data_IF_389298979144
#
_entry.id   IF_389298979144
#
_cell.length_a   1.000
_cell.length_b   1.000
_cell.length_c   1.000
_cell.angle_alpha   90.00
_cell.angle_beta   90.00
_cell.angle_gamma   90.00
#
_symmetry.space_group_name_H-M   'P 1'
#
loop_
_entity.id
_entity.type
_entity.pdbx_description
1 polymer ?
#
# COMPACT_ATOMS: atom_id res chain seq x y z
N UNK A 1 5.72 22.19 -14.62
CA UNK A 1 4.89 21.16 -13.71
C UNK A 1 4.93 20.28 -13.16
N UNK A 2 4.59 21.01 -11.97
CA UNK A 2 5.30 19.87 -10.61
C UNK A 2 4.13 18.81 -10.86
N UNK A 3 5.15 17.37 -10.97
CA UNK A 3 4.46 15.84 -10.92
C UNK A 3 3.87 15.83 -10.38
N UNK A 4 2.35 15.65 -10.72
CA UNK A 4 1.36 15.24 -9.20
C UNK A 4 1.98 14.03 -8.79
N UNK A 5 3.20 13.18 -9.30
CA UNK A 5 3.85 12.00 -8.23
C UNK A 5 4.10 12.42 -7.26
N UNK A 6 4.71 13.47 -7.17
CA UNK A 6 5.63 14.13 -5.70
C UNK A 6 4.86 14.92 -5.11
N UNK A 7 3.28 14.73 -4.54
CA UNK A 7 3.01 15.24 -3.52
C UNK A 7 3.16 14.75 -2.67
N UNK A 8 3.56 13.41 -2.30
CA UNK A 8 3.77 12.67 -1.01
C UNK A 8 5.06 11.60 -1.73
N UNK A 9 6.15 12.03 -1.84
CA UNK A 9 7.09 11.06 -1.54
C UNK A 9 7.68 9.70 -0.80
N UNK A 10 6.69 9.41 -0.87
CA UNK A 10 6.37 7.61 0.16
C UNK A 10 8.05 7.04 -0.45
N UNK A 11 8.34 6.59 0.93
CA UNK A 11 9.57 5.53 0.72
C UNK A 11 9.43 4.21 0.32
N UNK A 12 8.55 4.09 0.57
CA UNK A 12 7.74 2.60 0.65
C UNK A 12 7.27 2.47 -1.15
N UNK A 13 8.24 3.31 -2.37
CA UNK A 13 7.60 3.67 -3.50
C UNK A 13 8.91 2.49 -4.41
N UNK A 14 10.15 2.45 -4.04
CA UNK A 14 11.14 1.48 -4.73
C UNK A 14 11.26 -0.01 -4.03
N UNK A 15 10.44 -0.44 -2.99
CA UNK A 15 10.29 -1.88 -2.61
C UNK A 15 9.81 -2.85 -3.63
N UNK A 16 10.66 -4.03 -3.91
CA UNK A 16 10.78 -5.03 -4.54
C UNK A 16 8.90 -5.81 -3.95
N UNK A 17 8.41 -6.09 -5.30
CA UNK A 17 7.17 -7.27 -4.96
C UNK A 17 7.19 -8.46 -3.99
N UNK A 18 9.02 -9.14 -4.73
CA UNK A 18 9.43 -10.48 -4.42
C UNK A 18 9.95 -10.44 -3.31
N UNK A 19 9.83 -11.61 -2.04
CA UNK A 19 10.29 -12.03 -1.16
C UNK A 19 12.11 -11.50 -0.80
N UNK A 20 12.53 -10.82 -0.02
CA UNK A 20 13.92 -10.67 0.67
C UNK A 20 14.25 -11.21 1.87
N UNK A 21 15.43 -11.26 2.42
CA UNK A 21 16.10 -11.33 3.47
C UNK A 21 14.66 -11.22 4.30
N UNK A 22 14.69 -11.42 5.87
CA UNK A 22 13.70 -11.12 6.83
C UNK A 22 13.80 -9.97 7.34
N UNK A 23 15.01 -10.05 7.63
CA UNK A 23 15.76 -8.56 8.07
C UNK A 23 14.60 -6.98 6.93
N UNK A 24 15.08 -7.55 5.48
CA UNK A 24 14.86 -6.74 4.61
C UNK A 24 13.00 -6.18 4.46
N UNK A 25 12.19 -7.52 4.70
CA UNK A 25 11.16 -7.44 4.80
C UNK A 25 10.58 -6.95 5.96
N UNK A 26 10.97 -6.55 7.19
CA UNK A 26 10.87 -5.86 8.37
C UNK A 26 10.67 -4.57 8.06
N UNK A 27 11.84 -3.98 7.77
CA UNK A 27 12.01 -2.90 7.62
C UNK A 27 11.38 -2.39 5.86
N UNK A 28 11.24 -3.04 5.02
CA UNK A 28 9.86 -2.49 4.04
C UNK A 28 8.53 -2.40 4.57
N UNK A 29 8.08 -3.03 5.46
CA UNK A 29 6.67 -3.30 5.81
C UNK A 29 6.57 -2.08 7.47
N UNK A 30 7.54 -1.65 7.56
CA UNK A 30 7.55 -0.89 8.83
C UNK A 30 7.46 0.19 7.73
N UNK A 31 8.28 0.36 6.18
CA UNK A 31 8.21 1.88 5.47
C UNK A 31 6.56 2.27 5.29
N UNK A 32 5.63 0.81 4.26
CA UNK A 32 4.64 0.98 4.38
C UNK A 32 3.88 1.45 5.81
N UNK A 33 3.98 1.29 6.56
CA UNK A 33 3.29 1.52 8.22
C UNK A 33 3.65 2.82 7.99
N UNK A 34 4.40 3.47 8.08
CA UNK A 34 4.98 4.58 8.20
C UNK A 34 4.52 5.81 7.24
N UNK A 35 4.41 5.11 5.92
CA UNK A 35 3.79 6.10 4.75
C UNK A 35 2.37 5.83 4.77
N UNK A 36 1.65 4.76 6.00
CA UNK A 36 0.08 4.89 6.06
C UNK A 36 -0.29 5.82 7.13
N UNK A 37 0.66 5.97 8.17
CA UNK A 37 0.74 6.96 9.46
C UNK A 37 0.87 8.35 9.20
N UNK A 38 1.76 8.66 7.92
CA UNK A 38 1.74 9.87 7.04
C UNK A 38 0.47 10.27 6.92
N UNK A 39 -0.49 9.60 5.90
CA UNK A 39 -1.76 9.67 5.32
C UNK A 39 -2.49 10.33 6.53
N UNK A 40 -2.44 9.38 7.70
CA UNK A 40 -3.43 9.51 8.76
C UNK A 40 -3.58 11.10 9.22
N UNK A 41 -1.60 11.28 9.60
CA UNK A 41 -1.65 12.61 9.89
C UNK A 41 -2.38 13.60 9.15
N UNK A 42 -2.01 13.68 7.86
CA UNK A 42 -2.44 14.38 6.93
C UNK A 42 -3.65 14.67 6.76
N UNK A 43 -4.32 13.57 6.76
CA UNK A 43 -5.87 13.69 7.09
C UNK A 43 -6.76 14.49 8.24
N UNK A 44 -5.97 13.78 9.19
CA UNK A 44 -6.32 14.41 10.58
C UNK A 44 -6.15 16.45 10.50
N UNK A 45 -5.01 16.56 9.84
CA UNK A 45 -4.48 18.26 9.82
C UNK A 45 -5.50 18.84 8.47
N UNK A 46 -6.66 18.12 8.26
CA UNK A 46 -7.44 18.34 6.93
C UNK A 46 -6.55 18.42 5.18
N UNK A 47 -5.46 18.27 5.51
CA UNK A 47 -4.24 18.47 4.29
C UNK A 47 -4.65 17.30 3.40
N UNK A 48 -4.86 17.02 2.11
CA UNK A 48 -5.33 16.15 0.94
C UNK A 48 -6.47 15.76 1.02
N UNK A 49 -7.69 16.19 1.51
CA UNK A 49 -9.20 15.78 1.67
C UNK A 49 -9.90 16.51 0.76
N UNK A 50 -9.28 17.29 -0.32
CA UNK A 50 -10.09 17.85 -1.10
C UNK A 50 -10.53 16.41 -2.38
N UNK A 51 -11.54 16.09 -2.91
CA UNK A 51 -12.17 15.15 -3.58
C UNK A 51 -11.70 15.48 -4.93
N UNK A 52 -11.16 14.35 -5.53
CA UNK A 52 -10.85 14.22 -6.81
C UNK A 52 -12.01 14.25 -7.87
N UNK A 53 -11.65 14.00 -9.42
CA UNK A 53 -13.02 13.91 -10.11
C UNK A 53 -13.37 12.06 -10.01
N UNK A 54 -12.38 11.41 -9.50
CA UNK A 54 -13.54 10.13 -9.14
C UNK A 54 -13.79 9.95 -7.93
N UNK A 55 -14.32 10.96 -6.59
CA UNK A 55 -15.13 10.84 -5.36
C UNK A 55 -13.98 10.23 -4.73
N UNK A 56 -12.80 10.70 -4.55
CA UNK A 56 -11.86 9.76 -3.39
C UNK A 56 -11.12 11.09 -3.46
N UNK A 57 -11.12 11.34 -1.97
CA UNK A 57 -10.03 12.13 -1.44
C UNK A 57 -8.01 11.90 -2.24
N UNK A 58 -7.07 13.06 -1.93
CA UNK A 58 -5.73 12.67 -2.50
C UNK A 58 -5.21 11.37 -1.59
N UNK A 59 -5.62 11.86 0.15
CA UNK A 59 -5.57 10.72 0.76
C UNK A 59 -5.87 9.55 0.61
N UNK A 60 -7.21 9.40 0.54
CA UNK A 60 -7.47 7.78 -0.32
C UNK A 60 -7.33 7.44 -0.96
N UNK A 61 -7.19 8.29 -2.13
CA UNK A 61 -6.02 7.58 -3.32
C UNK A 61 -4.31 7.21 -3.38
N UNK A 62 -3.98 8.00 -1.84
CA UNK A 62 -2.43 7.10 -1.53
C UNK A 62 -2.99 5.66 -0.73
N UNK A 63 -3.93 6.02 0.06
CA UNK A 63 -3.76 5.01 1.00
C UNK A 63 -4.47 3.63 -0.06
N UNK A 64 -5.53 3.42 -1.09
CA UNK A 64 -6.01 2.47 -1.74
C UNK A 64 -4.35 2.04 -3.18
N UNK A 65 -2.94 3.10 -3.17
CA UNK A 65 -2.03 2.02 -3.47
C UNK A 65 -1.60 1.78 -2.43
N UNK A 66 -1.33 2.04 -1.02
CA UNK A 66 -0.29 1.30 -0.13
C UNK A 66 -1.08 0.22 -0.35
N UNK A 67 -2.49 -0.12 0.08
CA UNK A 67 -3.03 -1.25 -0.11
C UNK A 67 -2.69 -2.62 -1.37
N UNK A 68 -2.70 -2.00 -2.41
CA UNK A 68 -2.71 -2.60 -3.66
C UNK A 68 -1.37 -2.86 -3.62
N UNK A 69 -0.08 -2.41 -3.08
CA UNK A 69 1.34 -2.61 -3.04
C UNK A 69 1.31 -3.70 -1.63
N UNK A 70 0.54 -3.53 -0.86
CA UNK A 70 0.63 -4.52 0.63
C UNK A 70 -0.10 -5.51 -0.21
N UNK A 71 -0.96 -5.55 -0.73
CA UNK A 71 -1.60 -7.16 -1.45
C UNK A 71 -0.80 -7.82 -2.17
N UNK A 72 -0.32 -7.09 -3.53
CA UNK A 72 0.80 -7.68 -4.65
C UNK A 72 1.88 -8.18 -3.22
N UNK A 73 2.45 -7.59 -2.57
CA UNK A 73 3.79 -8.05 -2.01
C UNK A 73 3.09 -9.48 -1.11
N UNK A 74 1.75 -9.56 -0.11
CA UNK A 74 1.46 -10.51 0.56
C UNK A 74 1.07 -12.03 -0.66
N UNK A 75 0.69 -11.75 -1.69
CA UNK A 75 0.14 -12.59 -2.64
C UNK A 75 1.26 -12.74 -3.56
N UNK A 76 2.43 -12.40 -3.55
CA UNK A 76 3.52 -12.84 -4.38
C UNK A 76 4.95 -13.89 -3.24
N UNK A 77 3.96 -13.69 -1.93
CA UNK A 77 4.92 -14.77 -0.87
C UNK A 77 5.28 -13.97 -0.18
N UNK A 78 5.69 -12.30 0.09
CA UNK A 78 6.67 -11.49 0.82
C UNK A 78 5.79 -11.44 1.87
N UNK A 79 6.21 -11.17 3.16
CA UNK A 79 5.94 -10.88 4.48
C UNK A 79 4.97 -12.04 4.64
N UNK A 80 5.59 -13.26 4.56
CA UNK A 80 4.64 -14.23 4.85
C UNK A 80 5.17 -14.51 6.27
N UNK A 81 5.74 -14.46 7.09
CA UNK A 81 6.26 -14.35 8.58
C UNK A 81 5.36 -14.17 9.00
N UNK A 82 5.01 -14.96 10.15
CA UNK A 82 3.92 -15.05 11.05
C UNK A 82 4.34 -13.27 12.34
N UNK A 83 5.33 -13.33 12.15
CA UNK A 83 5.87 -12.11 13.41
C UNK A 83 5.41 -11.33 12.68
N UNK A 84 5.14 -10.95 11.21
CA UNK A 84 4.67 -9.48 10.44
C UNK A 84 3.04 -9.36 10.74
N UNK A 85 2.41 -10.17 11.21
CA UNK A 85 0.82 -10.37 11.02
C UNK A 85 0.18 -9.11 11.71
N UNK A 86 1.08 -8.92 12.69
CA UNK A 86 0.93 -7.83 13.88
C UNK A 86 0.73 -6.35 13.15
N UNK A 87 1.57 -6.38 12.53
CA UNK A 87 2.01 -4.70 11.51
C UNK A 87 1.40 -5.13 10.90
N UNK A 88 0.96 -5.76 9.98
CA UNK A 88 0.16 -6.34 8.47
C UNK A 88 -1.27 -5.80 8.83
N UNK A 89 -1.64 -6.37 9.95
CA UNK A 89 -3.14 -6.08 10.87
C UNK A 89 -3.08 -4.30 11.09
N UNK A 90 -2.50 -3.84 11.53
CA UNK A 90 -1.89 -2.24 11.74
C UNK A 90 -2.20 -1.72 10.69
N UNK A 91 -1.71 -2.16 9.50
CA UNK A 91 -1.63 -1.65 8.22
C UNK A 91 -2.89 -1.47 7.51
N UNK A 92 -3.36 -2.21 7.72
CA UNK A 92 -4.89 -2.89 6.83
C UNK A 92 -5.78 -1.57 7.99
N UNK A 93 -6.29 -1.97 8.97
CA UNK A 93 -6.79 -1.45 10.01
C UNK A 93 -6.76 0.16 9.67
N UNK A 94 -5.69 0.69 9.90
CA UNK A 94 -5.22 2.05 9.41
C UNK A 94 -5.47 2.77 7.79
N UNK A 95 -5.35 1.67 7.22
CA UNK A 95 -5.81 2.44 5.64
C UNK A 95 -7.18 1.71 5.39
N UNK A 96 -8.14 0.80 5.78
CA UNK A 96 -9.40 0.96 6.72
C UNK A 96 -10.34 2.46 6.98
N UNK A 97 -9.69 2.70 8.28
CA UNK A 97 -10.05 3.84 9.00
C UNK A 97 -10.12 5.16 8.09
N UNK A 98 -8.50 5.29 6.56
CA UNK A 98 -8.24 6.64 6.12
C UNK A 98 -9.57 6.29 4.89
N UNK A 99 -10.01 4.96 4.23
CA UNK A 99 -10.81 4.55 3.02
C UNK A 99 -11.43 3.33 2.97
N UNK A 100 -12.78 3.97 4.25
CA UNK A 100 -13.49 2.60 4.52
C UNK A 100 -14.55 2.24 3.27
N UNK A 101 -14.94 2.91 2.09
CA UNK A 101 -15.23 2.46 0.73
C UNK A 101 -14.66 1.48 0.21
N UNK A 102 -13.26 1.45 -0.16
CA UNK A 102 -12.40 0.78 -1.41
C UNK A 102 -11.25 0.59 -0.62
N UNK A 103 -10.59 0.52 0.11
CA UNK A 103 -9.14 -0.53 0.76
C UNK A 103 -9.58 -1.46 0.59
N UNK A 104 -10.38 -2.49 1.09
CA UNK A 104 -10.57 -3.69 1.19
C UNK A 104 -10.45 -3.94 -0.37
N UNK A 105 -11.58 -3.70 -1.16
CA UNK A 105 -11.86 -3.81 -2.32
C UNK A 105 -10.85 -3.50 -3.47
N UNK A 106 -9.85 -2.76 -3.25
CA UNK A 106 -8.64 -2.44 -3.87
C UNK A 106 -7.63 -3.89 -3.30
N UNK A 107 -7.22 -4.30 -2.17
CA UNK A 107 -6.67 -5.39 -1.49
C UNK A 107 -7.27 -6.69 -2.72
N UNK A 108 -8.39 -6.89 -2.33
CA UNK A 108 -8.79 -7.80 -2.75
C UNK A 108 -8.60 -8.04 -4.18
N UNK A 109 -9.01 -7.09 -5.40
CA UNK A 109 -8.80 -7.14 -6.78
C UNK A 109 -7.17 -6.96 -7.29
N UNK A 110 -6.20 -6.85 -6.10
CA UNK A 110 -4.75 -6.53 -6.22
C UNK A 110 -4.30 -8.15 -6.15
N UNK A 111 -5.14 -9.20 -5.03
CA UNK A 111 -4.45 -10.16 -4.72
C UNK A 111 -5.04 -11.27 -6.11
N UNK A 112 -6.69 -10.84 -6.27
CA UNK A 112 -7.27 -11.75 -7.80
C UNK A 112 -6.49 -11.65 -8.76
N UNK A 113 -6.21 -10.81 -9.04
CA UNK A 113 -5.33 -9.72 -10.35
C UNK A 113 -3.68 -11.15 -9.96
N UNK A 114 -2.91 -11.32 -8.97
CA UNK A 114 -1.69 -11.91 -8.92
C UNK A 114 -1.97 -13.44 -9.17
N UNK A 115 -3.37 -13.75 -8.84
CA UNK A 115 -3.46 -15.44 -8.79
C UNK A 115 -3.85 -15.47 -10.41
N UNK A 116 -4.47 -14.40 -10.68
CA UNK A 116 -5.17 -14.83 -12.54
C UNK A 116 -3.90 -14.45 -13.70
N UNK A 117 -2.67 -13.54 -13.48
CA UNK A 117 -1.79 -13.08 -14.05
C UNK A 117 -0.48 -13.48 -13.43
N UNK A 118 -0.15 -14.90 -13.52
CA UNK A 118 0.87 -15.37 -12.55
C UNK A 118 2.35 -14.97 -13.33
N UNK A 119 2.05 -15.09 -15.04
CA UNK A 119 3.41 -14.86 -15.86
C UNK A 119 3.57 -13.57 -15.56
N UNK A 120 2.66 -12.57 -15.85
CA UNK A 120 2.80 -11.32 -15.66
C UNK A 120 3.70 -10.66 -14.59
N UNK A 121 2.94 -11.27 -13.37
CA UNK A 121 3.61 -10.77 -11.93
C UNK A 121 4.92 -11.68 -11.99
N UNK A 122 5.33 -12.87 -12.40
CA UNK A 122 7.18 -13.43 -12.76
C UNK A 122 8.21 -11.76 -13.23
N UNK A 123 7.42 -11.09 -14.12
CA UNK A 123 8.08 -9.84 -15.07
C UNK A 123 8.68 -8.90 -13.98
N UNK A 124 7.64 -8.91 -13.47
CA UNK A 124 7.85 -7.58 -12.20
C UNK A 124 8.77 -7.90 -11.30
N UNK A 125 10.02 -6.25 -10.87
CA UNK A 125 10.50 -6.44 -10.01
C UNK A 125 10.25 -5.81 -8.61
N UNK A 126 9.62 -4.68 -8.91
CA UNK A 126 8.84 -3.78 -7.92
C UNK A 126 7.18 -3.12 -9.20
N UNK A 127 6.42 -2.46 -7.91
CA UNK A 127 5.53 -1.51 -8.29
C UNK A 127 5.77 -0.15 -9.14
#
# INVERSE_FOLDING_TARGET
MCDENSIYGFVSGQMDIWPSSSSNDLSDLLLISHDMETIKILESKGIGTHHTSFGVTLNQSKAIMLATRLAYCCSCGRFSDRKLDDLKSEIVENGVSICPGFFNQAMSEAMRFVASEPDFMRQQKRW
#
